data_IF_976214973724
#
_entry.id   IF_976214973724
#
_cell.length_a   1.000
_cell.length_b   1.000
_cell.length_c   1.000
_cell.angle_alpha   90.00
_cell.angle_beta   90.00
_cell.angle_gamma   90.00
#
_symmetry.space_group_name_H-M   'P 1'
#
loop_
_entity.id
_entity.type
_entity.pdbx_description
1 polymer ?
#
# COMPACT_ATOMS: atom_id res chain seq x y z
N UNK A 1 10.33 -30.69 6.31
CA UNK A 1 10.57 -29.87 5.79
C UNK A 1 10.18 -28.63 4.94
N UNK A 2 8.79 -28.01 5.22
CA UNK A 2 8.14 -26.82 4.71
C UNK A 2 7.88 -25.75 5.59
N UNK A 3 8.95 -25.55 7.23
CA UNK A 3 9.00 -24.98 8.16
C UNK A 3 10.04 -24.24 7.81
N UNK A 4 11.03 -24.59 7.46
CA UNK A 4 12.34 -24.16 7.27
C UNK A 4 12.33 -22.61 6.49
N UNK A 5 11.31 -22.08 5.67
CA UNK A 5 11.24 -20.63 4.46
C UNK A 5 11.19 -19.88 5.23
N UNK A 6 10.19 -19.98 5.85
CA UNK A 6 9.31 -18.47 7.01
C UNK A 6 9.92 -18.87 8.42
N UNK A 7 10.12 -19.74 8.59
CA UNK A 7 10.36 -19.80 10.07
C UNK A 7 12.41 -19.69 10.67
N UNK A 8 13.06 -20.10 8.71
CA UNK A 8 14.37 -19.40 8.90
C UNK A 8 14.33 -17.90 8.55
N UNK A 9 13.59 -17.26 7.82
CA UNK A 9 13.77 -16.21 7.63
C UNK A 9 13.05 -14.94 9.33
N UNK A 10 13.30 -15.95 10.10
CA UNK A 10 12.74 -15.68 11.41
C UNK A 10 13.64 -15.98 12.59
N UNK A 11 14.36 -16.67 12.59
CA UNK A 11 15.61 -17.71 13.32
C UNK A 11 16.84 -17.39 13.07
N UNK A 12 16.81 -17.00 11.49
CA UNK A 12 18.28 -16.98 11.28
C UNK A 12 18.52 -15.61 11.17
N UNK A 13 17.42 -14.56 11.11
CA UNK A 13 17.62 -13.26 11.83
C UNK A 13 18.12 -13.38 13.42
N UNK A 14 17.78 -14.16 14.45
CA UNK A 14 18.51 -14.07 15.36
C UNK A 14 19.80 -14.48 14.56
N UNK A 15 20.63 -15.04 14.41
CA UNK A 15 21.93 -15.48 14.01
C UNK A 15 22.67 -14.68 13.06
N UNK A 16 21.89 -13.43 12.40
CA UNK A 16 22.97 -12.35 11.60
C UNK A 16 22.80 -11.33 12.67
N UNK A 17 22.61 -11.46 14.09
CA UNK A 17 23.00 -10.75 15.17
C UNK A 17 24.25 -10.73 15.46
N UNK A 18 24.83 -11.32 15.21
CA UNK A 18 26.68 -11.79 15.37
C UNK A 18 27.71 -11.37 13.91
N UNK A 19 26.80 -10.89 13.01
CA UNK A 19 28.17 -10.08 11.85
C UNK A 19 27.57 -8.68 11.70
N UNK A 20 28.82 -8.04 12.58
CA UNK A 20 28.65 -6.65 12.54
C UNK A 20 28.58 -6.04 11.24
N UNK A 21 27.95 -4.97 11.02
CA UNK A 21 27.91 -3.27 10.64
C UNK A 21 28.14 -3.28 9.18
N UNK A 22 28.77 -4.62 7.95
CA UNK A 22 28.69 -4.77 6.77
C UNK A 22 27.41 -4.55 6.19
N UNK A 23 27.48 -2.96 5.65
CA UNK A 23 26.09 -3.08 4.39
C UNK A 23 25.71 -4.38 3.76
N UNK A 24 24.83 -5.06 4.07
CA UNK A 24 24.32 -6.07 3.05
C UNK A 24 24.64 -5.31 1.64
N UNK A 25 25.32 -5.77 0.37
CA UNK A 25 25.29 -5.88 -0.82
C UNK A 25 24.40 -6.12 -1.48
N UNK A 26 22.98 -5.25 -2.29
CA UNK A 26 22.11 -6.26 -2.35
C UNK A 26 22.19 -6.64 -3.75
N UNK A 27 22.37 -7.63 -4.17
CA UNK A 27 22.70 -8.38 -5.16
C UNK A 27 21.95 -7.70 -6.66
N UNK A 28 22.46 -7.47 -7.78
CA UNK A 28 21.65 -6.94 -9.18
C UNK A 28 20.40 -7.54 -9.61
N UNK A 29 20.52 -9.18 -9.44
CA UNK A 29 19.58 -9.86 -9.43
C UNK A 29 18.94 -10.88 -8.69
N UNK A 30 17.89 -11.91 -8.54
CA UNK A 30 17.50 -12.54 -7.88
C UNK A 30 18.02 -14.05 -8.00
N UNK A 31 18.24 -13.98 -9.12
CA UNK A 31 18.70 -15.54 -9.64
C UNK A 31 20.11 -15.76 -9.15
N UNK A 32 21.05 -14.77 -8.47
CA UNK A 32 22.69 -15.21 -7.78
C UNK A 32 22.48 -15.36 -6.08
N UNK A 33 21.70 -14.77 -5.61
CA UNK A 33 21.41 -14.56 -4.22
C UNK A 33 20.10 -14.48 -4.07
N UNK A 34 19.36 -15.58 -4.22
CA UNK A 34 17.56 -15.34 -3.82
C UNK A 34 17.43 -14.74 -2.30
N UNK A 35 17.91 -15.34 -1.47
CA UNK A 35 17.85 -14.99 -0.11
C UNK A 35 17.99 -13.62 0.42
N UNK A 36 19.15 -13.22 -0.05
CA UNK A 36 19.84 -11.69 0.58
C UNK A 36 18.82 -10.55 -0.76
N UNK A 37 18.78 -11.06 -2.31
CA UNK A 37 17.54 -10.10 -2.94
C UNK A 37 16.34 -9.87 -2.09
N UNK A 38 15.57 -10.98 -1.47
CA UNK A 38 14.15 -11.22 -0.52
C UNK A 38 14.46 -9.88 0.72
N UNK A 39 15.84 -10.02 1.33
CA UNK A 39 16.55 -9.44 2.15
C UNK A 39 16.31 -7.76 2.11
N UNK A 40 16.93 -7.58 0.94
CA UNK A 40 17.15 -6.23 0.76
C UNK A 40 15.58 -5.93 0.14
N UNK A 41 14.88 -6.51 0.11
CA UNK A 41 13.03 -6.04 -0.35
C UNK A 41 12.48 -5.52 0.90
N UNK A 42 12.57 -7.02 1.48
CA UNK A 42 11.96 -7.09 3.15
C UNK A 42 12.80 -5.19 3.70
N UNK A 43 14.23 -5.39 3.65
CA UNK A 43 14.86 -4.10 4.40
C UNK A 43 14.18 -2.79 3.66
N UNK A 44 13.66 -2.30 2.44
CA UNK A 44 13.12 -1.57 1.51
C UNK A 44 12.01 -1.07 2.14
N UNK A 45 11.26 -2.11 2.29
CA UNK A 45 9.76 -2.30 3.14
C UNK A 45 9.70 -1.32 4.48
N UNK A 46 10.55 -2.02 5.06
CA UNK A 46 10.58 -1.74 6.60
C UNK A 46 11.48 -0.09 6.65
N UNK A 47 11.96 0.59 5.77
CA UNK A 47 12.53 1.73 5.80
C UNK A 47 12.04 2.74 4.90
N UNK A 48 10.50 2.22 4.59
CA UNK A 48 9.49 3.23 3.77
C UNK A 48 10.43 3.82 2.39
N UNK A 49 11.27 2.66 2.03
CA UNK A 49 11.61 2.87 0.68
C UNK A 49 11.10 2.30 -0.60
N UNK A 50 9.95 3.08 -0.72
CA UNK A 50 8.60 2.14 -1.74
C UNK A 50 9.18 2.27 -2.88
N UNK A 51 9.79 2.85 -3.72
CA UNK A 51 9.84 3.12 -4.76
C UNK A 51 11.11 2.11 -5.74
N UNK A 52 12.39 2.23 -4.62
CA UNK A 52 13.65 1.01 -4.52
C UNK A 52 13.11 -0.32 -4.41
N UNK A 53 12.21 -0.21 -3.45
CA UNK A 53 11.64 -1.83 -3.22
C UNK A 53 10.28 -2.17 -4.93
N UNK A 54 9.82 -1.39 -4.99
CA UNK A 54 9.02 -1.72 -6.15
C UNK A 54 10.14 -2.13 -7.72
N UNK A 55 11.25 -1.23 -7.38
CA UNK A 55 12.05 -1.37 -8.64
C UNK A 55 12.80 -2.93 -8.65
N UNK A 56 12.92 -3.19 -7.54
CA UNK A 56 14.03 -4.31 -7.07
C UNK A 56 12.59 -5.88 -7.70
N UNK A 57 11.27 -5.31 -7.02
CA UNK A 57 10.56 -6.87 -7.10
C UNK A 57 10.20 -6.77 -8.51
N UNK A 58 10.06 -5.90 -9.73
CA UNK A 58 9.51 -5.51 -10.76
C UNK A 58 10.84 -6.64 -11.42
N UNK A 59 11.98 -6.02 -11.02
CA UNK A 59 13.57 -6.49 -11.29
C UNK A 59 13.59 -8.34 -11.46
N UNK A 60 13.00 -8.56 -9.99
CA UNK A 60 12.50 -9.87 -9.65
C UNK A 60 11.65 -10.93 -10.45
N UNK A 61 10.40 -9.80 -10.75
CA UNK A 61 9.93 -10.54 -11.84
C UNK A 61 9.99 -10.80 -12.70
N UNK A 62 10.65 -9.80 -13.95
CA UNK A 62 11.47 -10.33 -15.17
C UNK A 62 12.10 -11.02 -14.99
N UNK A 63 13.33 -10.97 -14.31
CA UNK A 63 14.13 -12.50 -14.09
C UNK A 63 13.53 -14.08 -13.98
N UNK A 64 12.71 -13.43 -13.07
CA UNK A 64 11.65 -15.49 -12.87
C UNK A 64 10.57 -15.71 -13.94
N UNK A 65 10.05 -14.36 -14.89
CA UNK A 65 9.30 -15.09 -15.85
C UNK A 65 9.67 -15.63 -16.72
N UNK A 66 10.85 -15.29 -17.63
CA UNK A 66 11.45 -16.39 -18.36
C UNK A 66 11.08 -18.02 -17.77
N UNK A 67 11.76 -18.03 -16.49
CA UNK A 67 11.96 -19.71 -15.89
C UNK A 67 10.22 -20.20 -15.83
N UNK A 68 9.98 -19.35 -15.25
CA UNK A 68 8.27 -20.07 -15.22
C UNK A 68 7.47 -20.47 -16.79
N UNK A 69 7.74 -19.50 -17.78
CA UNK A 69 7.14 -19.59 -18.80
C UNK A 69 8.07 -20.73 -20.10
N UNK A 70 9.34 -20.65 -19.46
CA UNK A 70 9.92 -21.80 -20.32
C UNK A 70 10.27 -23.03 -20.17
N UNK A 71 11.19 -23.92 -21.21
CA UNK A 71 10.64 -25.50 -21.00
C UNK A 71 11.11 -26.46 -19.82
N UNK A 72 10.84 -27.12 -19.54
CA UNK A 72 11.28 -28.11 -18.53
C UNK A 72 12.03 -28.15 -18.27
N UNK A 73 13.14 -28.59 -19.25
CA UNK A 73 14.17 -29.15 -19.30
C UNK A 73 15.54 -28.18 -19.25
N UNK A 74 15.69 -26.81 -18.88
CA UNK A 74 15.57 -25.72 -18.84
C UNK A 74 16.73 -25.86 -16.84
N UNK A 75 18.05 -25.44 -17.23
CA UNK A 75 18.56 -25.83 -15.38
C UNK A 75 18.29 -24.87 -14.89
N UNK A 76 18.17 -24.89 -13.94
CA UNK A 76 17.91 -23.89 -12.72
C UNK A 76 19.22 -23.09 -12.04
N UNK A 77 19.73 -21.77 -12.48
CA UNK A 77 20.73 -21.55 -11.72
C UNK A 77 21.06 -21.41 -10.45
N UNK A 78 21.80 -21.99 -10.35
CA UNK A 78 22.54 -22.38 -8.49
C UNK A 78 21.95 -22.97 -8.20
N UNK A 79 21.66 -24.32 -8.81
CA UNK A 79 21.16 -25.91 -8.41
C UNK A 79 22.29 -26.56 -7.86
N UNK A 80 22.36 -26.53 -6.80
CA UNK A 80 23.51 -27.62 -5.81
C UNK A 80 23.47 -29.24 -6.39
N UNK A 81 22.50 -29.17 -7.45
CA UNK A 81 22.72 -30.55 -8.57
C UNK A 81 22.13 -29.90 -10.11
N UNK A 82 22.76 -30.73 -11.20
CA UNK A 82 22.61 -30.48 -12.41
C UNK A 82 21.00 -31.15 -12.83
N UNK A 83 20.67 -31.81 -11.81
CA UNK A 83 18.84 -32.58 -11.71
C UNK A 83 17.70 -31.24 -12.06
N UNK A 84 18.00 -30.21 -11.46
CA UNK A 84 17.38 -29.11 -11.05
C UNK A 84 16.53 -28.77 -12.43
N UNK A 85 15.38 -29.73 -12.70
CA UNK A 85 14.78 -29.21 -13.26
C UNK A 85 13.68 -27.79 -13.40
N UNK A 86 13.11 -27.08 -14.64
CA UNK A 86 12.32 -25.85 -14.39
C UNK A 86 10.68 -26.95 -14.85
N UNK A 87 10.23 -27.41 -14.23
CA UNK A 87 9.23 -27.30 -13.65
C UNK A 87 9.61 -27.36 -12.27
N UNK A 88 9.90 -26.55 -11.35
CA UNK A 88 9.82 -26.84 -10.33
C UNK A 88 9.25 -25.81 -9.03
N UNK A 89 8.09 -26.58 -8.65
CA UNK A 89 6.63 -26.09 -8.02
C UNK A 89 7.41 -24.34 -7.43
N UNK A 90 8.52 -24.35 -6.88
CA UNK A 90 8.99 -22.77 -6.15
C UNK A 90 8.76 -21.90 -6.96
N UNK A 91 9.12 -22.09 -8.76
CA UNK A 91 8.72 -20.60 -9.13
C UNK A 91 7.61 -19.63 -9.29
N UNK A 92 6.69 -20.93 -9.29
CA UNK A 92 4.99 -20.26 -8.99
C UNK A 92 5.41 -19.44 -8.13
N UNK A 93 5.36 -20.75 -6.90
CA UNK A 93 5.49 -19.88 -5.49
C UNK A 93 6.18 -18.50 -5.27
N UNK A 94 7.55 -18.36 -5.66
CA UNK A 94 8.43 -17.00 -5.22
C UNK A 94 7.59 -16.12 -6.38
N UNK A 95 7.28 -16.31 -7.97
CA UNK A 95 6.10 -15.04 -8.41
C UNK A 95 5.14 -14.53 -8.01
N UNK A 96 4.49 -15.75 -7.27
CA UNK A 96 2.79 -15.42 -6.09
C UNK A 96 3.57 -14.15 -5.03
N UNK A 97 5.06 -14.45 -4.42
CA UNK A 97 5.04 -13.91 -2.86
C UNK A 97 5.52 -12.66 -3.39
N UNK A 98 6.42 -12.54 -4.95
CA UNK A 98 7.11 -11.20 -5.72
C UNK A 98 5.50 -10.49 -6.14
N UNK A 99 4.43 -10.99 -6.50
CA UNK A 99 3.48 -10.01 -6.85
C UNK A 99 2.45 -9.70 -5.42
N UNK A 100 2.39 -10.62 -4.32
CA UNK A 100 2.18 -10.21 -3.01
C UNK A 100 2.93 -9.38 -2.94
N UNK A 101 4.56 -9.08 -2.82
CA UNK A 101 5.06 -7.97 -2.16
C UNK A 101 4.85 -6.85 -3.16
N UNK A 102 4.37 -7.01 -4.20
CA UNK A 102 4.56 -5.72 -5.04
C UNK A 102 3.09 -4.98 -4.68
N UNK A 103 1.99 -5.55 -4.65
CA UNK A 103 0.82 -5.08 -3.98
C UNK A 103 0.91 -4.63 -2.58
N UNK A 104 1.75 -5.56 -1.75
CA UNK A 104 1.95 -4.26 -0.59
C UNK A 104 2.96 -3.19 -0.45
N UNK A 105 3.70 -2.74 -1.36
CA UNK A 105 4.54 -2.17 -1.61
C UNK A 105 3.45 -0.87 -2.16
N UNK A 106 3.15 -1.52 -3.26
CA UNK A 106 1.87 -0.26 -3.76
C UNK A 106 0.96 -0.04 -2.79
N UNK A 107 0.03 -1.07 -2.03
CA UNK A 107 -1.01 -0.18 -0.88
C UNK A 107 0.00 0.38 0.17
N UNK A 108 1.31 0.57 0.62
CA UNK A 108 1.87 0.98 1.56
C UNK A 108 1.94 2.35 1.28
N UNK A 109 3.07 2.80 -0.26
CA UNK A 109 2.98 3.64 -0.83
C UNK A 109 1.77 4.62 -0.73
N UNK A 110 0.68 4.21 -1.40
CA UNK A 110 -0.62 5.00 -1.15
C UNK A 110 -1.09 5.45 -0.17
N UNK A 111 -0.60 4.56 1.06
CA UNK A 111 -1.13 5.18 2.20
C UNK A 111 -0.05 5.95 3.11
N UNK A 112 0.97 5.73 2.45
CA UNK A 112 2.26 7.03 2.99
C UNK A 112 2.05 8.06 2.14
N UNK A 113 1.28 8.98 0.87
CA UNK A 113 1.39 9.46 0.36
C UNK A 113 0.79 10.99 1.39
N UNK A 114 0.76 11.84 1.41
CA UNK A 114 0.67 13.05 2.12
C UNK A 114 -0.95 13.13 1.21
N UNK A 115 -2.20 13.53 2.02
CA UNK A 115 -3.09 13.62 1.90
C UNK A 115 -3.64 15.10 2.60
N UNK A 116 -2.81 15.85 2.49
CA UNK A 116 -2.82 17.61 2.52
C UNK A 116 -4.39 17.82 2.12
N UNK A 117 -5.79 18.94 2.58
CA UNK A 117 -6.65 19.54 2.23
C UNK A 117 -6.15 20.65 1.31
N UNK A 118 -6.71 21.41 -0.19
CA UNK A 118 -6.37 22.35 -0.64
C UNK A 118 -6.32 23.13 0.57
N UNK A 119 -7.11 23.44 1.85
CA UNK A 119 -7.01 24.41 3.05
C UNK A 119 -6.04 23.87 3.15
N UNK A 120 -4.94 23.24 3.32
CA UNK A 120 -3.92 22.91 4.48
C UNK A 120 -2.61 22.86 3.63
N UNK A 121 -2.86 22.98 2.02
CA UNK A 121 -2.02 23.19 1.32
C UNK A 121 -2.16 24.43 0.50
N UNK A 122 -2.68 25.54 0.97
CA UNK A 122 -3.16 26.53 1.12
C UNK A 122 -2.52 27.07 2.03
N UNK A 123 -2.73 27.24 3.12
CA UNK A 123 -2.10 27.60 4.41
C UNK A 123 -0.46 27.25 4.67
N UNK A 124 0.01 26.24 4.32
CA UNK A 124 1.46 26.13 4.22
C UNK A 124 1.37 26.85 2.81
N UNK A 125 1.52 27.29 1.72
CA UNK A 125 2.31 28.61 0.77
C UNK A 125 2.03 29.83 1.47
N UNK A 126 0.96 30.07 1.93
CA UNK A 126 0.69 30.93 2.49
C UNK A 126 1.51 31.76 3.76
N UNK A 127 1.90 31.00 4.92
CA UNK A 127 2.59 30.91 6.08
C UNK A 127 4.34 30.78 5.56
N UNK A 128 4.42 30.70 4.44
CA UNK A 128 5.53 31.33 3.61
C UNK A 128 5.81 32.76 3.39
N UNK A 129 5.00 33.33 3.13
CA UNK A 129 5.00 34.45 3.48
C UNK A 129 4.70 35.21 4.19
N UNK A 130 3.98 34.59 5.27
CA UNK A 130 3.96 35.84 6.49
C UNK A 130 3.40 35.03 7.33
N UNK A 131 2.51 35.52 9.08
CA UNK A 131 1.62 34.64 9.64
C UNK A 131 0.61 35.16 8.90
N UNK A 132 -0.22 33.73 8.93
CA UNK A 132 -1.23 33.66 8.09
C UNK A 132 -2.69 33.16 9.44
N UNK A 133 -3.52 34.15 9.40
CA UNK A 133 -4.70 33.86 10.39
C UNK A 133 -5.40 32.73 9.97
N UNK A 134 -5.19 30.87 10.62
CA UNK A 134 -5.79 30.13 9.49
C UNK A 134 -7.76 30.21 9.75
N UNK A 135 -8.38 31.21 10.53
CA UNK A 135 -9.82 31.52 10.61
C UNK A 135 -9.93 32.38 9.55
N UNK A 136 -9.14 33.50 9.02
CA UNK A 136 -9.47 34.46 7.92
C UNK A 136 -9.38 33.46 6.80
N UNK A 137 -8.47 32.76 6.52
CA UNK A 137 -8.50 31.55 5.45
C UNK A 137 -9.57 30.63 5.28
N UNK A 138 -9.54 29.83 6.46
CA UNK A 138 -11.47 29.38 6.16
C UNK A 138 -12.85 29.85 5.89
N UNK A 139 -12.46 30.76 6.77
CA UNK A 139 -13.49 31.87 5.62
C UNK A 139 -13.21 32.37 4.90
N UNK A 140 -12.10 33.03 4.16
CA UNK A 140 -12.05 33.53 2.62
C UNK A 140 -12.77 31.93 2.07
N UNK A 141 -12.18 31.06 2.63
CA UNK A 141 -12.87 29.78 1.23
C UNK A 141 -14.23 29.48 1.19
N UNK A 142 -14.59 29.65 2.38
CA UNK A 142 -16.07 29.83 2.38
C UNK A 142 -16.98 30.36 1.59
N UNK A 143 -16.45 31.95 2.03
CA UNK A 143 -16.84 32.71 0.77
C UNK A 143 -16.57 32.36 -0.72
N UNK A 144 -15.23 32.03 -0.68
CA UNK A 144 -15.21 31.82 -2.36
C UNK A 144 -16.15 30.85 -2.62
N UNK A 145 -16.47 29.41 -2.38
CA UNK A 145 -17.09 28.69 -2.22
C UNK A 145 -18.44 29.18 -2.69
N UNK A 146 -19.15 29.81 -1.66
CA UNK A 146 -20.55 30.23 -2.18
C UNK A 146 -20.53 30.79 -3.25
N UNK A 147 -19.29 32.44 -3.24
CA UNK A 147 -19.61 33.60 -4.34
C UNK A 147 -19.74 32.62 -5.99
N UNK A 148 -19.05 31.04 -6.07
CA UNK A 148 -18.64 30.68 -6.76
C UNK A 148 -20.07 29.57 -7.53
N UNK A 149 -20.68 28.89 -6.65
CA UNK A 149 -21.86 27.44 -6.36
C UNK A 149 -22.93 28.07 -6.22
N UNK A 150 -23.84 29.11 -5.70
CA UNK A 150 -24.58 30.11 -5.19
C UNK A 150 -24.74 31.51 -5.28
N UNK A 151 -24.48 31.79 -6.01
CA UNK A 151 -23.83 33.74 -6.44
C UNK A 151 -24.64 34.61 -5.68
N UNK A 152 -26.37 33.97 -6.13
CA UNK A 152 -27.55 34.88 -5.71
C UNK A 152 -27.80 34.90 -4.43
N UNK A 153 -26.92 33.82 -2.97
CA UNK A 153 -27.20 34.03 -1.73
C UNK A 153 -25.31 35.13 -1.35
N UNK A 154 -25.23 35.66 -2.14
CA UNK A 154 -23.85 36.06 -1.95
C UNK A 154 -24.05 37.76 -1.38
N UNK A 155 -24.50 37.98 -0.40
CA UNK A 155 -25.33 39.39 0.27
C UNK A 155 -24.28 40.12 -0.26
N UNK A 156 -24.16 41.82 -0.28
CA UNK A 156 -22.92 42.61 -0.43
C UNK A 156 -22.12 43.04 0.57
N UNK A 157 -22.54 42.49 1.97
CA UNK A 157 -22.13 42.30 2.99
C UNK A 157 -20.97 41.10 3.12
N UNK A 158 -21.44 40.22 2.79
CA UNK A 158 -20.10 38.92 2.66
C UNK A 158 -18.87 39.57 1.27
N UNK A 159 -19.59 40.24 0.12
CA UNK A 159 -19.11 40.77 -0.77
C UNK A 159 -17.58 41.67 -0.34
N UNK A 160 -18.21 42.28 1.24
CA UNK A 160 -17.50 42.90 1.62
C UNK A 160 -16.05 42.67 2.39
N UNK A 161 -16.70 41.95 3.08
CA UNK A 161 -16.02 40.83 4.29
C UNK A 161 -15.44 39.92 3.46
N UNK A 162 -15.07 39.43 2.13
CA UNK A 162 -14.66 38.85 0.83
C UNK A 162 -13.16 39.45 0.61
N UNK A 163 -13.69 41.00 0.54
CA UNK A 163 -12.63 41.87 0.27
C UNK A 163 -11.48 42.39 1.14
N UNK A 164 -12.06 42.09 2.37
CA UNK A 164 -11.47 42.75 3.82
C UNK A 164 -10.57 41.33 4.00
N UNK A 165 -10.63 39.78 3.65
CA UNK A 165 -9.84 38.99 4.49
C UNK A 165 -8.86 39.21 3.04
N UNK A 166 -9.30 39.13 2.21
CA UNK A 166 -8.05 39.24 0.68
C UNK A 166 -6.93 40.32 1.33
N UNK A 167 -7.44 41.50 1.84
CA UNK A 167 -6.58 42.53 2.23
C UNK A 167 -5.45 42.28 3.21
N UNK A 168 -6.74 41.46 4.58
CA UNK A 168 -5.65 40.64 5.79
C UNK A 168 -4.93 39.63 5.64
N UNK A 169 -4.51 39.10 4.72
CA UNK A 169 -3.92 37.75 3.96
C UNK A 169 -3.04 38.39 2.95
N UNK A 170 -2.93 39.95 2.32
CA UNK A 170 -2.34 40.52 1.41
C UNK A 170 -2.38 39.81 0.12
N UNK A 171 -3.55 39.28 -0.21
CA UNK A 171 -3.58 38.45 -1.40
C UNK A 171 -4.44 39.28 -2.32
N UNK A 172 -4.13 39.48 -3.76
CA UNK A 172 -5.49 39.79 -4.52
C UNK A 172 -6.05 39.17 -5.19
N UNK A 173 -7.35 39.07 -5.37
CA UNK A 173 -8.44 38.01 -5.54
C UNK A 173 -7.78 36.82 -6.88
N UNK A 174 -6.62 37.68 -7.97
CA UNK A 174 -6.48 36.96 -8.87
C UNK A 174 -5.56 36.28 -8.51
N UNK A 175 -4.60 36.92 -7.26
CA UNK A 175 -3.79 36.05 -6.84
C UNK A 175 -3.77 34.52 -6.31
N UNK A 176 -5.25 34.69 -5.15
CA UNK A 176 -6.06 34.05 -4.77
C UNK A 176 -6.81 32.96 -5.68
N UNK A 177 -7.47 33.02 -7.00
CA UNK A 177 -8.12 32.39 -7.34
C UNK A 177 -6.46 31.55 -8.41
N UNK A 178 -5.54 31.98 -8.42
CA UNK A 178 -4.15 31.23 -9.13
C UNK A 178 -3.62 30.33 -8.08
N UNK A 179 -3.68 30.37 -6.83
CA UNK A 179 -3.03 29.95 -6.44
C UNK A 179 -4.19 28.88 -5.95
N UNK A 180 -5.17 28.69 -5.97
CA UNK A 180 -6.24 27.99 -5.33
C UNK A 180 -5.90 26.84 -6.77
N UNK A 181 -6.41 27.25 -8.10
CA UNK A 181 -6.23 27.03 -9.17
C UNK A 181 -5.23 25.68 -9.10
N UNK A 182 -3.72 26.53 -9.01
CA UNK A 182 -2.35 25.17 -8.72
C UNK A 182 -2.89 24.23 -7.82
N UNK A 183 -3.23 24.50 -6.60
CA UNK A 183 -3.02 23.68 -5.19
C UNK A 183 -4.02 22.62 -5.51
N UNK A 184 -5.91 22.98 -6.03
CA UNK A 184 -6.43 22.19 -6.77
C UNK A 184 -5.71 21.01 -7.65
N UNK A 185 -4.93 21.16 -8.82
CA UNK A 185 -4.44 20.65 -9.89
C UNK A 185 -3.40 19.72 -9.02
N UNK A 186 -2.65 20.27 -8.07
CA UNK A 186 -2.20 19.48 -6.94
C UNK A 186 -2.30 17.85 -6.15
N UNK A 187 -3.40 18.75 -5.37
CA UNK A 187 -4.30 17.80 -4.94
C UNK A 187 -5.25 16.59 -5.76
N UNK A 188 -5.26 17.02 -6.99
CA UNK A 188 -5.97 16.08 -7.86
C UNK A 188 -5.33 15.03 -8.40
N UNK A 189 -4.18 15.37 -8.50
CA UNK A 189 -3.03 15.15 -9.08
C UNK A 189 -2.44 13.70 -8.24
N UNK A 190 -2.32 14.13 -6.83
CA UNK A 190 -1.62 13.06 -5.49
C UNK A 190 -3.58 11.99 -5.54
N UNK A 191 -4.40 12.43 -5.59
CA UNK A 191 -5.60 11.60 -6.05
C UNK A 191 -5.49 10.94 -6.82
N UNK A 192 -5.66 11.14 -8.07
CA UNK A 192 -5.17 10.41 -9.04
C UNK A 192 -4.17 8.82 -8.82
N UNK A 193 -2.69 9.91 -8.28
CA UNK A 193 -1.90 8.87 -8.05
C UNK A 193 -2.29 7.78 -7.10
N UNK A 194 -2.49 8.10 -5.84
CA UNK A 194 -2.84 7.56 -4.63
C UNK A 194 -4.00 6.29 -5.27
N UNK A 195 -5.22 6.44 -5.79
CA UNK A 195 -6.16 5.33 -6.49
C UNK A 195 -5.39 4.94 -7.54
N UNK A 196 -4.20 5.38 -8.50
CA UNK A 196 -3.94 4.22 -9.33
C UNK A 196 -2.57 3.17 -8.50
N UNK A 197 -2.04 3.59 -7.37
CA UNK A 197 -1.30 2.97 -6.40
C UNK A 197 -2.30 1.58 -6.06
N UNK A 198 -3.78 2.23 -5.74
CA UNK A 198 -4.70 1.09 -4.85
C UNK A 198 -4.66 0.23 -5.76
N UNK A 199 -5.28 0.73 -7.11
CA UNK A 199 -5.76 -0.45 -8.29
C UNK A 199 -4.61 -1.37 -8.43
N UNK A 200 -2.81 -0.70 -8.30
CA UNK A 200 -1.95 -1.58 -8.60
C UNK A 200 -1.86 -2.57 -7.30
N UNK A 201 -1.95 -2.55 -6.43
CA UNK A 201 -2.33 -3.27 -5.29
C UNK A 201 -2.73 -3.80 -4.91
N UNK A 202 -4.11 -4.02 -5.56
CA UNK A 202 -5.51 -4.87 -5.62
C UNK A 202 -4.85 -6.00 -7.29
N UNK A 203 -4.33 -5.36 -8.00
CA UNK A 203 -4.24 -6.10 -9.13
C UNK A 203 -3.10 -7.29 -8.90
N UNK A 204 -1.77 -6.65 -8.23
CA UNK A 204 -1.03 -7.29 -8.16
C UNK A 204 -1.17 -8.62 -6.82
N UNK A 205 -1.95 -7.89 -6.24
CA UNK A 205 -2.46 -9.31 -4.71
C UNK A 205 -2.88 -10.16 -5.47
N UNK A 206 -4.35 -10.04 -6.56
CA UNK A 206 -4.94 -10.96 -7.27
C UNK A 206 -3.79 -11.87 -8.34
N UNK A 207 -3.10 -10.98 -8.59
CA UNK A 207 -2.08 -11.87 -9.50
C UNK A 207 -1.55 -13.08 -8.37
N UNK A 208 -1.09 -12.56 -7.16
CA UNK A 208 -0.75 -13.68 -6.44
C UNK A 208 -1.18 -15.25 -6.44
N UNK A 209 -2.20 -14.65 -6.12
CA UNK A 209 -3.40 -15.32 -5.61
C UNK A 209 -3.64 -16.31 -7.15
N UNK A 210 -3.22 -16.10 -8.37
CA UNK A 210 -4.07 -16.70 -9.12
C UNK A 210 -2.59 -17.49 -9.77
N UNK A 211 -1.33 -16.93 -9.11
CA UNK A 211 -0.07 -17.88 -9.14
C UNK A 211 -0.43 -18.75 -8.59
N UNK A 212 -0.63 -18.95 -7.17
CA UNK A 212 -0.53 -19.49 -5.93
C UNK A 212 -2.02 -19.63 -5.36
N UNK A 213 -2.72 -20.27 -5.69
CA UNK A 213 -4.07 -20.35 -4.98
C UNK A 213 -4.28 -21.44 -3.66
N UNK A 214 -2.85 -21.25 -3.11
CA UNK A 214 -2.40 -21.97 -1.85
C UNK A 214 -1.25 -20.91 -0.73
N UNK A 215 -1.01 -19.52 -1.41
CA UNK A 215 -0.72 -18.48 -0.96
C UNK A 215 -1.31 -18.04 0.36
N UNK A 216 -1.57 -18.52 1.21
CA UNK A 216 -2.06 -17.78 2.91
C UNK A 216 -1.76 -16.80 2.75
N UNK A 217 -0.46 -16.13 2.80
CA UNK A 217 -0.03 -14.57 3.05
C UNK A 217 -0.78 -13.69 1.52
N UNK A 218 -0.55 -14.40 0.90
CA UNK A 218 -1.60 -13.35 -0.45
C UNK A 218 -2.95 -13.19 -0.16
N UNK A 219 -3.94 -13.87 0.23
CA UNK A 219 -4.96 -14.02 0.71
C UNK A 219 -4.90 -12.80 2.22
N UNK A 220 -4.51 -12.98 3.03
CA UNK A 220 -4.04 -11.87 4.18
C UNK A 220 -3.80 -10.68 4.09
N UNK A 221 -3.01 -10.82 3.81
CA UNK A 221 -2.86 -8.88 2.72
C UNK A 221 -4.17 -8.17 1.73
N UNK A 222 -4.33 -9.38 0.84
CA UNK A 222 -6.28 -9.07 -0.13
C UNK A 222 -7.01 -8.84 1.67
N UNK A 223 -6.95 -9.65 2.43
CA UNK A 223 -7.82 -9.21 3.71
C UNK A 223 -7.58 -7.69 4.35
N UNK A 224 -6.20 -7.30 4.15
CA UNK A 224 -5.76 -5.90 4.51
C UNK A 224 -6.32 -4.90 3.80
N UNK A 225 -6.25 -5.08 2.46
CA UNK A 225 -6.23 -4.35 1.76
C UNK A 225 -7.75 -4.02 1.75
N UNK A 226 -8.65 -5.39 1.52
CA UNK A 226 -9.97 -4.75 1.99
C UNK A 226 -10.74 -4.19 3.00
N UNK A 227 -9.55 -4.36 4.05
CA UNK A 227 -10.42 -4.18 5.30
C UNK A 227 -9.43 -2.83 5.82
N UNK A 228 -8.73 -2.02 4.48
CA UNK A 228 -7.79 -1.02 4.65
C UNK A 228 -8.76 0.17 4.46
N UNK A 229 -10.39 0.37 4.87
CA UNK A 229 -10.54 1.75 5.21
C UNK A 229 -11.87 1.54 6.17
N UNK A 230 -11.50 2.04 7.37
CA UNK A 230 -12.85 2.65 8.26
C UNK A 230 -12.10 4.06 8.24
N UNK A 231 -11.38 4.63 6.80
CA UNK A 231 -11.03 6.13 7.32
C UNK A 231 -13.23 6.70 6.13
N UNK A 232 -13.34 7.83 6.80
CA UNK A 232 -14.57 7.83 6.44
C UNK A 232 -14.59 8.60 5.02
N UNK A 233 -14.23 8.10 4.15
CA UNK A 233 -13.84 8.83 2.78
C UNK A 233 -14.22 8.11 1.43
N UNK A 234 -14.74 6.72 1.64
CA UNK A 234 -15.08 5.77 0.58
C UNK A 234 -16.39 5.68 0.57
N UNK A 235 -17.39 5.57 -0.01
CA UNK A 235 -18.80 5.74 -0.26
C UNK A 235 -19.35 4.25 -0.72
N UNK A 236 -18.75 3.38 -0.12
CA UNK A 236 -18.90 2.23 -0.60
C UNK A 236 -18.75 0.83 0.69
N UNK A 237 -18.94 1.46 2.06
CA UNK A 237 -18.72 1.03 3.49
C UNK A 237 -19.78 -0.15 3.56
N UNK A 238 -20.28 -0.99 3.21
CA UNK A 238 -20.50 -2.36 3.50
C UNK A 238 -20.12 -3.86 2.49
N UNK A 239 -19.86 -3.09 1.38
CA UNK A 239 -19.37 -4.45 0.16
C UNK A 239 -17.91 -5.01 1.11
N UNK A 240 -16.83 -3.58 1.28
CA UNK A 240 -15.74 -4.08 1.62
C UNK A 240 -15.44 -4.93 2.85
N UNK A 241 -16.41 -4.97 3.88
CA UNK A 241 -16.35 -5.91 4.74
C UNK A 241 -16.76 -6.88 4.88
N UNK A 242 -17.28 -7.91 3.76
CA UNK A 242 -17.46 -8.97 3.18
C UNK A 242 -16.69 -9.42 2.39
N UNK A 243 -15.42 -8.99 1.50
CA UNK A 243 -14.85 -9.02 1.09
C UNK A 243 -13.54 -9.73 1.43
N UNK A 244 -13.48 -8.64 2.48
CA UNK A 244 -12.19 -8.34 3.25
C UNK A 244 -12.44 -9.57 4.59
N UNK A 245 -13.28 -9.96 5.49
CA UNK A 245 -13.75 -11.23 5.92
C UNK A 245 -13.35 -12.71 5.09
N UNK A 246 -14.30 -12.35 4.19
CA UNK A 246 -13.79 -14.01 3.27
C UNK A 246 -12.13 -14.15 2.99
N UNK A 247 -11.53 -13.29 2.56
CA UNK A 247 -10.34 -13.06 2.39
C UNK A 247 -9.37 -13.61 3.70
N UNK A 248 -9.87 -12.95 4.65
CA UNK A 248 -9.67 -13.65 5.79
C UNK A 248 -9.71 -14.93 6.19
N UNK A 249 -10.66 -15.03 6.01
CA UNK A 249 -11.62 -17.02 6.38
C UNK A 249 -10.57 -17.60 4.82
N UNK A 250 -9.72 -17.32 4.18
CA UNK A 250 -9.41 -18.25 2.95
C UNK A 250 -8.06 -17.73 3.87
N UNK A 251 -7.37 -16.89 3.76
CA UNK A 251 -6.03 -16.80 4.79
C UNK A 251 -6.14 -17.72 5.87
N UNK A 252 -7.25 -17.95 7.11
CA UNK A 252 -6.99 -18.50 8.25
C UNK A 252 -7.21 -20.52 8.20
N UNK A 253 -7.74 -20.93 6.92
CA UNK A 253 -8.14 -22.06 6.27
C UNK A 253 -6.50 -22.90 6.14
N UNK A 254 -6.04 -22.14 5.23
CA UNK A 254 -4.45 -22.13 4.46
C UNK A 254 -2.95 -22.26 5.34
N UNK A 255 -3.29 -21.38 6.70
CA UNK A 255 -2.49 -21.23 7.60
C UNK A 255 -3.04 -22.50 8.56
N UNK A 256 -3.96 -22.71 8.94
CA UNK A 256 -4.14 -24.24 9.48
C UNK A 256 -4.20 -25.36 8.96
N UNK A 257 -4.22 -24.96 7.63
CA UNK A 257 -3.02 -26.63 6.92
C UNK A 257 -1.96 -26.42 7.20
N UNK A 258 -1.50 -25.57 7.07
CA UNK A 258 -0.07 -25.35 7.37
C UNK A 258 0.38 -25.45 9.03
N UNK A 259 -0.36 -25.78 9.64
CA UNK A 259 -0.26 -25.70 11.23
C UNK A 259 0.25 -24.41 11.71
N UNK A 260 -0.01 -23.59 11.59
CA UNK A 260 0.39 -22.27 12.12
C UNK A 260 -0.05 -21.59 13.13
N UNK A 261 -0.78 -21.72 13.92
CA UNK A 261 -1.60 -21.57 14.64
C UNK A 261 -1.17 -20.16 14.80
N UNK A 262 -0.19 -19.78 15.38
CA UNK A 262 -0.15 -18.04 15.35
C UNK A 262 -0.82 -16.78 14.44
N UNK A 263 -0.69 -17.22 13.26
CA UNK A 263 -1.12 -16.23 11.93
C UNK A 263 -2.65 -16.84 12.31
N UNK A 264 -3.60 -17.94 11.98
CA UNK A 264 -4.44 -18.28 12.92
C UNK A 264 -5.41 -17.48 13.86
N UNK A 265 -4.55 -17.27 15.03
CA UNK A 265 -4.88 -16.63 15.92
C UNK A 265 -5.00 -14.67 15.36
N UNK A 266 -3.94 -14.55 14.47
CA UNK A 266 -3.88 -13.20 14.51
C UNK A 266 -5.14 -13.04 13.71
N UNK A 267 -5.59 -13.90 12.59
CA UNK A 267 -6.37 -13.35 11.91
C UNK A 267 -7.81 -13.64 12.19
N UNK A 268 -7.81 -13.86 13.39
CA UNK A 268 -9.08 -13.98 14.20
C UNK A 268 -9.62 -13.36 14.92
N UNK A 269 -8.15 -12.53 15.59
CA UNK A 269 -8.61 -10.98 15.67
C UNK A 269 -8.71 -9.90 15.21
N UNK A 270 -8.13 -10.10 13.47
CA UNK A 270 -8.42 -9.14 12.68
C UNK A 270 -10.21 -9.11 12.43
N UNK A 271 -10.25 -10.37 11.96
CA UNK A 271 -12.25 -10.62 12.04
C UNK A 271 -13.13 -10.28 13.05
N UNK A 272 -12.54 -10.54 14.00
CA UNK A 272 -13.02 -10.02 15.46
C UNK A 272 -13.35 -8.63 15.65
N UNK A 273 -12.61 -7.52 14.72
CA UNK A 273 -12.43 -6.12 15.08
C UNK A 273 -13.15 -5.75 13.99
N UNK A 274 -12.99 -6.27 12.51
CA UNK A 274 -13.92 -6.07 11.38
C UNK A 274 -15.18 -6.10 11.74
N UNK A 275 -15.57 -7.81 12.55
CA UNK A 275 -16.87 -7.69 12.00
C UNK A 275 -17.08 -8.78 13.58
N UNK A 276 -17.42 -8.37 14.79
CA UNK A 276 -17.53 -9.17 15.06
C UNK A 276 -18.92 -10.37 15.54
N UNK A 277 -19.86 -10.30 14.24
CA UNK A 277 -20.77 -11.28 14.73
C UNK A 277 -20.28 -11.96 13.35
N UNK A 278 -19.28 -12.27 12.65
CA UNK A 278 -18.97 -12.70 11.83
C UNK A 278 -18.70 -14.49 11.45
N UNK A 279 -19.62 -14.69 10.23
CA UNK A 279 -19.48 -16.39 10.62
C UNK A 279 -18.65 -17.05 10.31
N UNK A 280 -17.63 -16.53 9.85
CA UNK A 280 -16.21 -16.90 9.72
C UNK A 280 -15.54 -17.10 11.57
N UNK A 281 -15.80 -16.66 11.97
CA UNK A 281 -15.32 -16.28 13.25
C UNK A 281 -15.46 -17.72 14.43
N UNK A 282 -17.19 -18.36 13.91
CA UNK A 282 -17.23 -19.41 15.00
C UNK A 282 -16.33 -20.90 13.46
N UNK A 283 -16.85 -20.60 12.61
CA UNK A 283 -16.49 -21.93 11.51
C UNK A 283 -14.79 -21.78 11.93
N UNK A 284 -14.05 -20.87 12.61
CA UNK A 284 -12.53 -20.97 12.62
C UNK A 284 -12.32 -21.75 13.93
N UNK A 285 -13.37 -21.39 14.75
CA UNK A 285 -13.07 -21.63 16.70
C UNK A 285 -13.46 -22.88 16.65
N UNK A 286 -14.40 -23.57 15.60
CA UNK A 286 -14.67 -24.80 15.84
C UNK A 286 -13.37 -26.15 15.57
#
# INVERSE_FOLDING_TARGET
>A
MKKLLFLVVFTSVLTVNSYGNEKIKCPDTILKAPVSYFYCVYSDYHNHKYDEGIKKIKKAIEDLTPLYLNDKNQEVPNAVSKEGRLKDSKVYEALSDLHMLLGMFYYQKALNMDNPSVSRRLYGKLQQKGKVNPFALFELLELHAEKKVAPEFFSEEKAKRYKELLKELSLSEEEFNSLLSQIRKEVEKDEKLRFTLMQKALEELQKAIKLNPKNAMAYYQLGNFYSGSLSESSPSGSGFSSAAEEAYYKAALLFKEKGDKEAVKEILKKLQLLNPKSKYLKELRS
#
